data_IF_799231837311
#
_entry.id   IF_799231837311
#
_cell.length_a   1.000
_cell.length_b   1.000
_cell.length_c   1.000
_cell.angle_alpha   90.00
_cell.angle_beta   90.00
_cell.angle_gamma   90.00
#
_symmetry.space_group_name_H-M   'P 1'
#
loop_
_entity.id
_entity.type
_entity.pdbx_description
1 polymer ?
#
# COMPACT_ATOMS: atom_id res chain seq x y z
N UNK A 1 -9.60 12.27 13.36
CA UNK A 1 -10.06 11.73 11.82
C UNK A 1 -9.17 10.46 12.16
N UNK A 2 -10.23 9.20 12.24
CA UNK A 2 -9.82 8.31 12.65
C UNK A 2 -10.02 6.94 11.38
N UNK A 3 -8.83 7.09 10.53
CA UNK A 3 -9.24 5.65 9.58
C UNK A 3 -8.39 4.60 10.01
N UNK A 4 -9.11 3.20 9.94
CA UNK A 4 -8.64 2.07 9.76
C UNK A 4 -7.36 2.08 8.76
N UNK A 5 -6.11 1.30 9.19
CA UNK A 5 -5.00 1.19 8.38
C UNK A 5 -4.69 -0.17 8.60
N UNK A 6 -4.80 -1.10 7.79
CA UNK A 6 -4.64 -2.84 7.28
C UNK A 6 -3.37 -2.60 7.38
N UNK A 7 -2.46 -3.69 8.26
CA UNK A 7 -1.44 -4.63 7.22
C UNK A 7 -1.75 -5.18 6.62
N UNK A 8 -1.08 -5.71 5.72
CA UNK A 8 -1.42 -7.42 4.79
C UNK A 8 0.26 -8.17 4.87
N UNK A 9 0.06 -8.95 5.16
CA UNK A 9 0.92 -10.06 5.30
C UNK A 9 0.80 -10.77 3.85
N UNK A 10 2.21 -11.15 3.67
CA UNK A 10 2.30 -11.72 2.48
C UNK A 10 3.26 -12.87 2.83
N UNK A 11 3.30 -14.34 2.58
CA UNK A 11 3.79 -15.24 2.75
C UNK A 11 4.57 -15.46 1.20
N UNK A 12 5.78 -15.81 1.86
CA UNK A 12 6.48 -15.97 0.62
C UNK A 12 6.41 -17.62 0.50
N UNK A 13 7.01 -18.27 -1.20
CA UNK A 13 7.40 -19.77 -1.38
C UNK A 13 8.02 -20.61 0.02
N UNK A 14 9.05 -19.44 0.27
CA UNK A 14 10.39 -20.40 1.49
C UNK A 14 9.19 -20.15 2.83
N UNK A 15 8.25 -19.90 2.92
CA UNK A 15 7.35 -19.81 4.10
C UNK A 15 7.63 -18.82 5.03
N UNK A 16 8.35 -18.16 4.67
CA UNK A 16 8.40 -16.48 5.59
C UNK A 16 7.88 -15.73 5.62
N UNK A 17 7.43 -14.50 5.92
CA UNK A 17 6.33 -13.15 6.02
C UNK A 17 6.89 -12.24 5.35
N UNK A 18 6.59 -11.68 4.56
CA UNK A 18 6.49 -9.99 4.49
C UNK A 18 5.22 -9.30 4.70
N UNK A 19 5.53 -8.41 5.70
CA UNK A 19 4.61 -7.38 6.65
C UNK A 19 4.91 -6.11 5.57
N UNK A 20 3.52 -6.16 4.77
CA UNK A 20 3.42 -4.38 4.35
C UNK A 20 2.20 -3.65 4.86
N UNK A 21 2.83 -2.59 4.90
CA UNK A 21 2.32 -1.49 5.92
C UNK A 21 2.16 -1.72 6.63
N UNK A 22 3.29 -1.96 8.13
CA UNK A 22 2.70 -1.82 9.22
C UNK A 22 1.69 -1.19 10.19
N UNK A 23 0.98 -2.12 10.99
CA UNK A 23 -0.10 -1.56 11.36
C UNK A 23 0.32 -1.47 13.18
N UNK A 24 -0.39 -0.90 14.28
CA UNK A 24 -0.31 -1.15 16.04
C UNK A 24 -0.33 -2.68 16.02
N UNK A 25 0.79 -3.13 16.74
CA UNK A 25 0.74 -4.41 17.05
C UNK A 25 1.04 -4.55 18.39
N UNK A 26 0.37 -5.85 18.61
CA UNK A 26 0.23 -6.77 20.10
C UNK A 26 0.72 -7.90 20.42
N UNK A 27 0.60 -8.27 21.68
CA UNK A 27 1.14 -9.63 21.66
C UNK A 27 0.15 -10.97 20.66
N UNK A 28 -1.30 -10.21 21.23
CA UNK A 28 -2.05 -11.32 20.90
C UNK A 28 -1.84 -11.19 18.96
N UNK A 29 -1.69 -10.20 17.86
CA UNK A 29 -0.82 -10.65 16.87
C UNK A 29 0.10 -11.10 16.79
N UNK A 30 1.73 -11.18 17.61
CA UNK A 30 2.56 -11.65 17.42
C UNK A 30 2.11 -13.56 17.35
N UNK A 31 1.51 -13.54 17.98
CA UNK A 31 1.28 -14.89 18.57
C UNK A 31 0.43 -15.11 17.20
N UNK A 32 -0.52 -14.98 16.70
CA UNK A 32 -1.17 -15.35 15.50
C UNK A 32 -0.34 -15.06 13.98
N UNK A 33 0.73 -14.32 14.19
CA UNK A 33 1.55 -14.04 13.18
C UNK A 33 2.42 -15.63 13.17
N UNK A 34 2.69 -15.90 14.41
CA UNK A 34 3.77 -16.89 14.95
C UNK A 34 3.41 -18.13 14.22
N UNK A 35 2.05 -18.68 14.54
CA UNK A 35 1.45 -19.41 13.66
C UNK A 35 1.36 -19.81 12.23
N UNK A 36 1.47 -18.48 11.74
CA UNK A 36 1.73 -18.55 10.00
C UNK A 36 2.64 -18.67 9.46
N UNK A 37 4.07 -17.94 9.78
CA UNK A 37 5.38 -18.01 9.35
C UNK A 37 6.43 -17.03 10.15
N UNK A 38 7.51 -17.02 10.02
CA UNK A 38 8.69 -16.75 10.61
C UNK A 38 8.43 -15.00 9.40
N UNK A 39 8.64 -14.01 10.36
CA UNK A 39 8.78 -12.00 9.57
C UNK A 39 10.32 -11.93 9.69
N UNK A 40 10.53 -12.12 8.13
CA UNK A 40 11.57 -11.89 7.75
C UNK A 40 11.73 -10.23 7.03
N UNK A 41 10.93 -10.14 6.45
CA UNK A 41 10.32 -8.43 5.65
C UNK A 41 10.00 -7.71 6.46
N UNK A 42 10.37 -6.49 6.88
CA UNK A 42 8.88 -5.47 7.15
C UNK A 42 9.19 -4.21 6.29
N UNK A 43 7.84 -4.21 5.46
CA UNK A 43 8.10 -3.63 4.07
C UNK A 43 7.05 -2.18 4.68
N UNK A 44 7.59 -0.53 4.68
CA UNK A 44 7.13 0.62 4.71
C UNK A 44 6.95 1.07 3.46
N UNK A 45 6.04 1.03 2.55
CA UNK A 45 5.98 0.92 0.61
C UNK A 45 5.58 2.51 0.55
N UNK A 46 4.97 3.24 1.69
CA UNK A 46 4.67 4.62 1.31
C UNK A 46 5.12 5.67 2.08
N UNK A 47 5.45 6.73 1.71
CA UNK A 47 5.44 8.01 2.84
C UNK A 47 4.59 8.26 3.65
N UNK A 48 3.73 7.79 3.47
CA UNK A 48 2.94 7.65 5.08
C UNK A 48 2.30 6.34 5.62
N UNK A 49 2.64 5.22 5.21
CA UNK A 49 2.91 3.91 5.91
C UNK A 49 4.20 3.81 6.58
N UNK A 50 4.45 3.98 7.25
CA UNK A 50 6.07 3.92 7.98
C UNK A 50 5.65 4.08 9.65
N UNK A 51 4.68 4.27 10.09
CA UNK A 51 4.82 4.92 11.57
C UNK A 51 4.64 3.80 12.61
N UNK A 52 4.66 3.07 12.38
CA UNK A 52 4.43 1.41 13.50
C UNK A 52 5.61 0.91 12.87
N UNK A 53 6.69 1.04 11.63
CA UNK A 53 8.21 0.21 11.35
C UNK A 53 8.92 -0.29 13.01
N UNK A 54 9.02 0.96 13.55
CA UNK A 54 9.87 0.71 14.90
C UNK A 54 9.27 -0.35 15.61
N UNK A 55 7.74 -0.10 15.63
CA UNK A 55 7.07 -1.00 16.98
C UNK A 55 7.11 -2.38 16.36
N UNK A 56 7.42 -2.95 15.18
CA UNK A 56 7.62 -3.99 14.42
C UNK A 56 8.75 -4.59 14.26
N UNK A 57 10.08 -3.78 14.72
CA UNK A 57 11.53 -3.86 14.48
C UNK A 57 11.84 -4.49 15.83
N UNK A 58 10.99 -3.83 16.50
CA UNK A 58 11.26 -4.63 18.16
C UNK A 58 10.54 -6.04 18.62
N UNK A 59 9.75 -5.77 17.91
CA UNK A 59 8.96 -7.04 17.92
C UNK A 59 9.52 -8.20 16.92
N UNK A 60 10.14 -7.98 15.88
CA UNK A 60 11.19 -8.80 15.07
C UNK A 60 12.56 -8.31 14.40
N UNK A 61 13.43 -8.38 15.86
CA UNK A 61 14.75 -7.22 15.51
C UNK A 61 15.55 -8.14 14.55
N UNK A 62 14.93 -9.32 13.86
CA UNK A 62 15.99 -10.05 13.13
C UNK A 62 15.54 -9.90 11.67
N UNK A 63 14.20 -9.11 11.36
CA UNK A 63 13.54 -9.13 9.94
C UNK A 63 14.59 -7.84 9.28
N UNK A 64 14.33 -7.79 8.14
CA UNK A 64 15.34 -7.02 7.25
C UNK A 64 14.00 -5.64 7.19
N UNK A 65 14.18 -4.56 7.19
CA UNK A 65 13.45 -3.10 7.20
C UNK A 65 13.62 -2.58 5.77
N UNK A 66 12.49 -2.93 4.71
CA UNK A 66 12.49 -1.89 3.34
C UNK A 66 11.57 -0.42 3.54
N UNK A 67 11.62 0.52 2.85
CA UNK A 67 11.42 1.83 3.36
C UNK A 67 11.24 2.39 1.30
N UNK A 68 10.14 2.99 1.54
CA UNK A 68 9.86 3.32 0.05
C UNK A 68 10.68 5.07 0.48
N UNK A 69 11.42 5.19 -0.96
CA UNK A 69 12.12 6.46 -0.83
C UNK A 69 11.15 7.96 -0.08
N UNK A 70 12.19 8.69 0.48
CA UNK A 70 11.10 10.03 1.06
C UNK A 70 10.93 9.49 2.35
N UNK A 71 10.83 8.49 3.25
CA UNK A 71 10.45 8.03 4.30
C UNK A 71 11.87 8.47 5.41
N UNK A 72 13.18 7.76 4.82
CA UNK A 72 14.12 8.37 5.47
C UNK A 72 14.92 9.89 5.78
N UNK A 73 13.91 10.86 5.20
CA UNK A 73 14.03 12.27 5.27
C UNK A 73 13.12 12.80 6.40
N UNK A 74 11.36 12.08 6.31
CA UNK A 74 10.54 12.16 7.40
C UNK A 74 11.12 11.66 8.90
N UNK A 75 12.30 10.63 8.62
CA UNK A 75 12.21 9.71 9.81
C UNK A 75 13.57 8.99 10.10
N UNK A 76 14.18 10.28 10.06
CA UNK A 76 15.52 10.46 10.31
C UNK A 76 16.11 9.46 11.58
N UNK A 77 15.77 9.17 12.40
CA UNK A 77 15.72 8.12 14.06
C UNK A 77 15.37 6.76 13.16
N UNK A 78 14.76 6.98 12.15
CA UNK A 78 14.44 5.02 11.80
C UNK A 78 15.57 4.41 11.29
N UNK A 79 15.95 3.19 11.61
CA UNK A 79 16.79 2.23 11.15
C UNK A 79 16.04 1.61 10.40
N UNK A 80 16.96 1.39 8.92
CA UNK A 80 15.94 0.81 7.89
C UNK A 80 17.49 -0.41 7.15
N UNK A 81 16.89 -0.97 6.55
CA UNK A 81 18.46 -1.86 5.63
C UNK A 81 18.70 -1.27 4.20
N UNK A 82 17.38 -1.18 3.95
CA UNK A 82 17.39 -0.76 2.00
C UNK A 82 16.17 -0.15 1.83
N UNK A 83 16.72 0.60 0.58
CA UNK A 83 15.35 1.23 -0.19
C UNK A 83 14.82 0.58 -1.36
N UNK A 84 13.18 1.13 -1.32
CA UNK A 84 12.25 0.37 -2.07
C UNK A 84 12.83 0.43 -3.43
N UNK A 85 12.45 0.22 -4.47
CA UNK A 85 12.84 0.54 -6.12
C UNK A 85 11.58 0.09 -7.33
N UNK A 86 12.34 0.13 -8.54
CA UNK A 86 11.33 -0.36 -9.14
C UNK A 86 11.41 -1.60 -9.77
N UNK A 87 12.15 -2.53 -9.20
CA UNK A 87 12.93 -4.54 -9.29
C UNK A 87 12.70 -4.62 -7.97
N UNK A 88 12.20 -5.99 -8.24
CA UNK A 88 12.06 -6.65 -6.77
C UNK A 88 13.18 -6.59 -6.14
N UNK A 89 13.93 -6.78 -4.86
CA UNK A 89 15.19 -7.68 -4.28
C UNK A 89 15.27 -8.78 -4.43
N UNK A 90 16.57 -9.24 -4.61
CA UNK A 90 16.38 -10.82 -4.24
C UNK A 90 15.26 -11.64 -3.85
N UNK A 91 16.15 -11.45 -2.34
CA UNK A 91 14.56 -12.04 -1.35
C UNK A 91 13.17 -12.76 -1.77
N UNK A 92 12.22 -11.50 -2.85
CA UNK A 92 11.40 -12.08 -3.16
C UNK A 92 11.08 -12.15 -4.85
N UNK A 93 12.37 -11.77 -5.67
CA UNK A 93 12.44 -11.74 -7.20
C UNK A 93 11.41 -13.08 -7.23
N UNK A 94 10.79 -12.88 -8.54
CA UNK A 94 9.77 -13.55 -9.02
C UNK A 94 8.53 -13.83 -8.03
N UNK A 95 8.42 -13.53 -7.29
CA UNK A 95 7.32 -14.08 -6.20
C UNK A 95 6.47 -12.71 -6.53
N UNK A 96 7.45 -11.17 -5.98
CA UNK A 96 6.22 -10.22 -5.94
C UNK A 96 7.11 -9.42 -7.17
N UNK A 97 6.50 -8.66 -8.12
CA UNK A 97 6.31 -7.79 -9.07
C UNK A 97 6.43 -5.97 -8.15
N UNK A 98 7.13 -5.85 -8.44
CA UNK A 98 7.19 -3.63 -7.61
C UNK A 98 6.95 -2.71 -8.53
N UNK A 99 6.51 -1.32 -8.25
CA UNK A 99 6.71 -0.78 -9.15
C UNK A 99 6.72 0.89 -8.05
N UNK A 100 7.33 1.25 -8.49
CA UNK A 100 7.39 2.45 -7.33
C UNK A 100 6.99 4.06 -8.06
N UNK A 101 6.34 4.73 -7.70
CA UNK A 101 4.96 5.33 -8.54
C UNK A 101 5.88 6.76 -8.50
N UNK A 102 6.04 7.23 -9.63
CA UNK A 102 6.51 9.00 -9.95
C UNK A 102 5.30 9.23 -10.20
N UNK A 103 5.97 10.91 -10.31
CA UNK A 103 4.91 11.64 -11.31
C UNK A 103 3.95 12.81 -10.07
N UNK A 104 3.82 12.26 -8.80
CA UNK A 104 3.12 12.82 -7.51
C UNK A 104 4.26 13.54 -6.67
N UNK A 105 3.65 14.94 -6.32
CA UNK A 105 4.16 15.72 -5.31
C UNK A 105 4.29 15.43 -3.92
N UNK A 106 3.73 15.20 -3.49
CA UNK A 106 3.17 14.97 -2.44
C UNK A 106 3.80 13.47 -1.70
N UNK A 107 2.78 12.46 -2.20
CA UNK A 107 3.07 11.21 -1.56
C UNK A 107 4.05 10.12 -2.46
N UNK A 108 4.70 9.46 -2.13
CA UNK A 108 5.59 8.56 -3.33
C UNK A 108 4.86 6.65 -2.28
N UNK A 109 4.63 6.04 -3.30
CA UNK A 109 4.38 4.66 -2.76
C UNK A 109 4.47 3.37 -3.86
N UNK A 110 5.42 2.45 -2.98
CA UNK A 110 5.61 1.24 -4.47
C UNK A 110 4.27 0.30 -3.94
N UNK A 111 4.22 -0.19 -5.51
CA UNK A 111 2.77 -0.90 -5.72
C UNK A 111 3.09 -2.12 -5.71
N UNK A 112 2.75 -3.26 -5.13
CA UNK A 112 3.05 -4.58 -5.32
C UNK A 112 2.51 -5.85 -5.58
N UNK A 113 2.68 -6.59 -6.54
CA UNK A 113 1.75 -7.85 -7.37
C UNK A 113 2.77 -9.20 -6.91
N UNK A 114 1.78 -9.76 -6.00
CA UNK A 114 2.16 -10.95 -5.71
C UNK A 114 1.56 -12.10 -6.37
N UNK A 115 2.23 -12.60 -7.42
CA UNK A 115 1.83 -13.29 -8.86
C UNK A 115 1.35 -14.75 -7.97
N UNK A 116 1.50 -15.38 -7.46
CA UNK A 116 1.33 -16.59 -6.70
C UNK A 116 -0.72 -16.73 -6.57
N UNK A 117 -1.22 -15.38 -5.75
CA UNK A 117 -2.29 -15.28 -5.46
C UNK A 117 -2.89 -14.59 -6.22
N UNK A 118 -2.05 -14.11 -7.72
CA UNK A 118 -3.26 -12.78 -8.30
C UNK A 118 -3.06 -11.19 -7.61
N UNK A 119 -2.60 -11.21 -6.37
CA UNK A 119 -3.29 -9.62 -5.90
C UNK A 119 -2.09 -8.72 -5.89
N UNK A 120 -2.95 -7.34 -5.96
CA UNK A 120 -2.01 -6.19 -6.49
C UNK A 120 -2.12 -5.86 -4.68
N UNK A 121 -1.44 -5.15 -4.21
CA UNK A 121 -1.21 -4.83 -2.78
C UNK A 121 -0.52 -3.26 -2.88
N UNK A 122 -1.67 -2.47 -2.49
CA UNK A 122 -1.70 -0.73 -2.30
C UNK A 122 -1.97 -0.28 -1.09
N UNK A 123 -1.22 0.63 -1.03
CA UNK A 123 -1.90 1.44 0.58
C UNK A 123 -2.63 3.07 0.29
N UNK A 124 -2.40 4.16 -0.30
CA UNK A 124 -2.67 5.07 -0.34
C UNK A 124 -3.20 5.54 -1.90
N UNK A 125 -2.40 5.13 -2.86
CA UNK A 125 -3.02 4.91 -4.15
C UNK A 125 -4.14 4.24 -4.82
N UNK A 126 -5.07 3.78 -3.96
CA UNK A 126 -6.59 3.30 -3.58
C UNK A 126 -6.83 3.14 -2.62
N UNK A 127 -8.06 3.90 -2.28
CA UNK A 127 -8.70 4.06 -1.08
C UNK A 127 -10.02 3.37 -1.47
N UNK A 128 -11.10 2.93 -0.85
CA UNK A 128 -12.38 2.69 -1.09
C UNK A 128 -13.03 2.59 0.07
N UNK A 129 -13.20 3.58 0.46
CA UNK A 129 -14.12 3.87 2.00
C UNK A 129 -15.48 4.21 1.39
N UNK A 130 -16.90 3.73 2.07
CA UNK A 130 -17.83 3.67 1.85
C UNK A 130 -18.78 3.38 3.07
N UNK A 131 -19.96 3.17 3.04
CA UNK A 131 -20.98 2.76 3.93
C UNK A 131 -20.81 1.39 4.91
N UNK A 132 -20.46 0.06 3.86
CA UNK A 132 -19.95 -0.70 4.43
C UNK A 132 -18.72 -1.07 5.08
N UNK A 133 -17.46 0.38 5.55
CA UNK A 133 -16.36 0.11 5.46
C UNK A 133 -16.40 0.14 6.99
N UNK A 134 -15.74 -0.50 8.10
CA UNK A 134 -16.16 -0.33 8.97
C UNK A 134 -15.19 0.84 10.27
N UNK A 135 -16.04 1.41 11.21
CA UNK A 135 -15.17 2.65 11.56
C UNK A 135 -15.31 3.67 10.51
N UNK A 136 -15.99 4.19 9.24
CA UNK A 136 -16.37 5.24 9.03
C UNK A 136 -17.38 6.01 9.43
N UNK A 137 -17.62 5.72 10.65
CA UNK A 137 -18.82 6.78 11.31
C UNK A 137 -18.57 8.17 11.52
N UNK A 138 -17.40 9.20 10.88
CA UNK A 138 -16.99 10.04 11.08
C UNK A 138 -18.03 11.08 10.24
N UNK A 139 -18.82 11.56 10.77
CA UNK A 139 -19.85 12.46 9.50
C UNK A 139 -19.12 13.51 9.20
N UNK A 140 -18.36 14.15 9.46
CA UNK A 140 -17.58 15.49 8.63
C UNK A 140 -16.26 14.82 7.58
N UNK A 141 -15.77 13.39 7.82
CA UNK A 141 -15.00 12.55 6.91
C UNK A 141 -15.59 12.65 5.67
N UNK A 142 -17.29 11.67 6.11
CA UNK A 142 -18.03 11.42 5.37
C UNK A 142 -18.37 12.73 4.26
N UNK A 143 -19.06 13.88 4.68
CA UNK A 143 -19.31 14.75 3.92
C UNK A 143 -18.10 15.39 3.08
N UNK A 144 -16.65 15.38 3.35
CA UNK A 144 -15.83 15.62 2.84
C UNK A 144 -15.19 14.62 1.49
N UNK A 145 -15.44 13.15 1.60
CA UNK A 145 -15.22 12.34 0.74
C UNK A 145 -16.05 12.08 -0.03
N UNK A 146 -17.99 12.75 0.55
CA UNK A 146 -18.35 12.72 -0.75
C UNK A 146 -18.44 14.04 -1.55
N UNK A 147 -18.66 14.89 -1.20
CA UNK A 147 -19.10 16.42 -1.44
C UNK A 147 -17.47 17.01 -2.21
N UNK A 148 -16.35 16.90 -1.53
CA UNK A 148 -15.11 17.36 -1.99
C UNK A 148 -13.87 16.65 -3.05
N UNK A 149 -13.87 15.17 -2.52
CA UNK A 149 -13.47 13.95 -3.56
C UNK A 149 -14.29 13.07 -3.96
N UNK A 150 -15.12 13.29 -4.15
CA UNK A 150 -15.99 12.06 -4.49
C UNK A 150 -15.45 10.58 -4.65
N UNK A 151 -15.60 10.41 -3.59
CA UNK A 151 -14.58 9.22 -3.38
C UNK A 151 -15.14 8.06 -2.59
N UNK A 152 -16.66 8.47 -2.01
CA UNK A 152 -17.35 7.62 -0.94
C UNK A 152 -17.66 6.51 -1.92
N UNK A 153 -17.59 4.92 -1.36
CA UNK A 153 -18.18 4.24 -2.29
C UNK A 153 -18.18 4.40 -3.46
N UNK A 154 -16.71 4.42 -3.41
CA UNK A 154 -15.75 4.39 -5.25
C UNK A 154 -14.51 4.54 -5.26
N UNK A 155 -13.40 3.56 -5.23
CA UNK A 155 -12.12 3.45 -5.54
C UNK A 155 -12.00 4.56 -5.82
N UNK A 156 -10.69 5.38 -5.57
CA UNK A 156 -10.14 6.58 -5.98
C UNK A 156 -8.71 6.59 -5.05
N UNK A 157 -7.53 7.43 -5.82
CA UNK A 157 -6.46 7.70 -4.91
C UNK A 157 -6.60 8.38 -3.74
N UNK A 158 -6.14 8.63 -2.76
CA UNK A 158 -5.78 9.29 -1.58
C UNK A 158 -6.12 11.04 -2.16
N UNK A 159 -6.33 11.97 -1.44
CA UNK A 159 -6.57 13.19 -1.65
C UNK A 159 -5.26 13.80 -2.32
N UNK A 160 -3.86 13.23 -1.61
CA UNK A 160 -2.78 13.62 -1.59
C UNK A 160 -2.69 13.71 -3.44
N UNK A 161 -2.76 12.21 -3.65
CA UNK A 161 -2.78 11.58 -5.16
C UNK A 161 -3.32 12.63 -6.34
N UNK A 162 -4.64 12.38 -5.62
CA UNK A 162 -5.87 13.80 -6.74
C UNK A 162 -5.39 15.04 -6.72
N UNK A 163 -4.97 15.73 -6.14
CA UNK A 163 -4.29 17.02 -6.28
C UNK A 163 -2.73 17.18 -6.12
N UNK A 164 -1.99 16.06 -6.04
CA UNK A 164 -0.27 16.31 -6.23
C UNK A 164 0.06 15.51 -7.30
N UNK A 165 -0.53 15.38 -8.71
CA UNK A 165 -0.33 14.78 -10.05
C UNK A 165 0.54 15.73 -10.49
N UNK A 166 1.84 16.16 -10.07
CA UNK A 166 2.85 16.72 -10.74
C UNK A 166 2.88 16.87 -12.46
N UNK A 167 3.59 15.45 -12.38
CA UNK A 167 4.08 14.77 -14.20
C UNK A 167 3.24 14.18 -14.38
N UNK A 168 2.40 13.99 -14.88
CA UNK A 168 0.91 12.94 -15.14
C UNK A 168 1.49 12.20 -16.60
N UNK A 169 2.84 12.18 -16.85
CA UNK A 169 3.42 11.35 -18.29
C UNK A 169 4.18 9.98 -17.43
N UNK A 170 5.03 10.45 -16.32
CA UNK A 170 5.73 9.74 -15.17
C UNK A 170 4.66 9.04 -14.98
N UNK A 171 3.50 9.59 -14.21
CA UNK A 171 2.72 8.36 -13.18
C UNK A 171 1.82 7.60 -14.56
N UNK A 172 1.19 7.87 -15.44
CA UNK A 172 0.51 7.03 -16.55
C UNK A 172 1.47 5.96 -17.11
N UNK A 173 3.35 6.07 -17.38
CA UNK A 173 3.66 4.75 -17.35
C UNK A 173 3.75 4.00 -16.39
N UNK A 174 4.10 4.34 -14.93
CA UNK A 174 3.84 3.83 -13.83
C UNK A 174 2.24 3.14 -13.60
N UNK A 175 1.18 3.70 -13.83
CA UNK A 175 0.19 2.96 -13.71
C UNK A 175 -0.31 1.77 -14.65
N UNK A 176 0.23 2.15 -16.03
CA UNK A 176 -0.27 1.32 -17.30
C UNK A 176 0.93 0.28 -17.33
N UNK A 177 2.19 -0.02 -15.97
CA UNK A 177 2.91 -0.78 -16.07
C UNK A 177 2.23 -1.50 -14.78
N UNK A 178 1.54 -1.18 -13.82
CA UNK A 178 0.57 -1.77 -12.81
C UNK A 178 -0.35 -2.49 -13.07
N UNK A 179 -0.82 -2.10 -14.52
CA UNK A 179 -2.28 -2.39 -15.23
C UNK A 179 -1.97 -3.60 -16.55
N UNK A 180 -0.69 -3.33 -16.63
CA UNK A 180 -0.47 -4.85 -16.92
C UNK A 180 0.30 -5.88 -16.42
N UNK A 181 0.14 -6.01 -15.33
CA UNK A 181 -0.32 -6.96 -14.29
C UNK A 181 -1.57 -8.30 -14.32
N UNK A 182 -1.11 -9.25 -14.54
CA UNK A 182 -2.97 -9.84 -14.58
C UNK A 182 -3.46 -10.14 -12.96
N UNK A 183 -3.06 -9.25 -11.99
CA UNK A 183 -4.24 -9.19 -10.79
C UNK A 183 -5.35 -9.61 -10.96
N UNK A 184 -5.91 -10.43 -10.15
CA UNK A 184 -8.10 -10.27 -9.95
C UNK A 184 -8.57 -9.66 -9.00
N UNK A 185 -7.58 -9.21 -7.79
CA UNK A 185 -7.80 -8.74 -6.96
C UNK A 185 -6.87 -7.63 -6.35
N UNK A 186 -7.81 -6.84 -5.59
CA UNK A 186 -6.66 -5.37 -4.75
C UNK A 186 -7.29 -5.68 -3.42
N UNK A 187 -5.83 -5.49 -2.65
CA UNK A 187 -5.84 -5.52 -1.54
C UNK A 187 -5.19 -4.10 -0.80
N UNK A 188 -6.17 -3.45 -0.04
CA UNK A 188 -5.57 -1.95 0.27
C UNK A 188 -5.92 -2.08 2.26
N UNK A 189 -5.09 -0.76 2.16
CA UNK A 189 -4.80 -0.32 3.35
C UNK A 189 -5.93 0.36 3.77
N UNK A 190 -6.70 1.18 3.03
CA UNK A 190 -7.83 2.21 3.88
C UNK A 190 -9.48 1.47 2.76
N UNK A 191 -9.88 1.38 3.77
CA UNK A 191 -11.26 0.54 3.59
C UNK A 191 -11.33 -0.84 2.89
N UNK A 192 -12.33 -0.77 1.67
CA UNK A 192 -12.80 -2.17 1.25
C UNK A 192 -12.04 -2.57 0.15
N UNK A 193 -11.41 -3.97 0.54
CA UNK A 193 -10.88 -4.81 -0.80
C UNK A 193 -11.29 -4.53 -1.96
N UNK A 194 -10.95 -4.55 -3.23
CA UNK A 194 -11.61 -4.53 -4.51
C UNK A 194 -10.90 -6.17 -5.16
N UNK A 195 -12.15 -7.06 -5.16
CA UNK A 195 -12.41 -8.97 -5.20
C UNK A 195 -13.16 -9.05 -6.50
N UNK A 196 -13.33 -7.96 -7.21
CA UNK A 196 -14.02 -8.36 -8.66
C UNK A 196 -13.92 -6.79 -9.20
N UNK A 197 -13.94 -7.47 -10.66
CA UNK A 197 -13.52 -6.02 -11.33
C UNK A 197 -12.29 -5.26 -11.37
N UNK A 198 -11.40 -5.82 -11.41
CA UNK A 198 -10.37 -5.19 -10.26
C UNK A 198 -9.45 -3.91 -11.28
N UNK A 199 -9.25 -4.63 -12.67
CA UNK A 199 -8.66 -3.95 -13.42
C UNK A 199 -9.59 -2.38 -13.98
N UNK A 200 -10.98 -3.02 -14.21
CA UNK A 200 -11.73 -2.10 -14.63
C UNK A 200 -11.76 -0.70 -13.42
N UNK A 201 -12.34 -0.99 -12.54
CA UNK A 201 -11.88 0.15 -11.30
C UNK A 201 -11.20 0.45 -11.30
N UNK A 202 -9.64 0.15 -11.04
CA UNK A 202 -8.57 0.97 -11.00
C UNK A 202 -8.58 1.98 -12.48
N UNK A 203 -8.65 0.99 -13.50
CA UNK A 203 -8.36 1.85 -14.66
C UNK A 203 -9.08 3.45 -14.54
N UNK A 204 -10.54 3.15 -14.35
CA UNK A 204 -11.93 4.44 -13.91
C UNK A 204 -10.80 5.54 -12.40
N UNK A 205 -10.08 4.62 -11.81
CA UNK A 205 -9.94 5.44 -10.55
C UNK A 205 -9.07 6.11 -11.10
N UNK A 206 -8.10 5.64 -11.79
CA UNK A 206 -7.15 6.19 -12.44
C UNK A 206 -6.95 7.38 -13.73
N UNK A 207 -8.32 7.77 -14.39
CA UNK A 207 -8.53 8.13 -15.74
C UNK A 207 -8.12 9.36 -15.16
N UNK A 208 -7.69 10.65 -14.37
CA UNK A 208 -7.13 11.57 -14.40
C UNK A 208 -5.70 11.55 -15.01
N UNK A 209 -4.42 10.86 -14.19
CA UNK A 209 -3.29 10.55 -15.34
C UNK A 209 -2.97 9.64 -16.32
N UNK A 210 -4.26 8.47 -16.61
CA UNK A 210 -4.22 8.17 -17.61
C UNK A 210 -5.06 8.90 -18.76
N UNK A 211 -5.43 9.70 -18.93
CA UNK A 211 -6.06 10.45 -20.21
C UNK A 211 -5.79 11.47 -20.43
N UNK A 212 -4.64 11.90 -20.05
CA UNK A 212 -4.15 13.51 -19.82
C UNK A 212 -2.98 13.88 -20.50
#
# INVERSE_FOLDING_TARGET
>A
MNFSARSTLIRLLNGDLLVHSPSPIDDELIQQIAAIGRVEHIVAPGNYHYFYVSDWQRAYPDATTWICPGVERKRTDLHFDWLLGNRSPASWEGEIDQVLLRGTRFIWEVAFFHRASRTLVLTDLIENIGDATQGADDVLLKLWWKAVFRMWNRPKPAPEYQLGWSDKAAARECLERILAWNFERVVIAHGDCIEQDAHARLREAWASPLTS
#
